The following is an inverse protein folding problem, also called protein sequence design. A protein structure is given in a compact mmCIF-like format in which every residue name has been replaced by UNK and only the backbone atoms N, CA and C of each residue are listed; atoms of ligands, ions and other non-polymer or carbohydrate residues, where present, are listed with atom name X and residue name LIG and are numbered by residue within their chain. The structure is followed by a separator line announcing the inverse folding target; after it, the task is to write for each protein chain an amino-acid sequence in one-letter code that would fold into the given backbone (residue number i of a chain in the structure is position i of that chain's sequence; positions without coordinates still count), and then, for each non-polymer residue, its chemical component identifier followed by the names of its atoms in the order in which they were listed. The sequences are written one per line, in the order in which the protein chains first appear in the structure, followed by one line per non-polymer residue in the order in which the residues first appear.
data_IF_456120980838
#
_entry.id   IF_456120980838
#
_cell.length_a   1.000
_cell.length_b   1.000
_cell.length_c   1.000
_cell.angle_alpha   90.00
_cell.angle_beta   90.00
_cell.angle_gamma   90.00
#
_symmetry.space_group_name_H-M   'P 1'
#
loop_
_entity.id
_entity.type
_entity.pdbx_description
1 polymer ?
#
# COMPACT_ATOMS: atom_id res chain seq x y z
N UNK A 1 -6.51 -36.37 -20.59
CA UNK A 1 -5.97 -35.48 -20.47
C UNK A 1 -6.57 -34.80 -19.31
N UNK A 2 -6.23 -34.23 -18.01
CA UNK A 2 -6.50 -33.90 -16.71
C UNK A 2 -5.94 -32.35 -17.20
N UNK A 3 -7.00 -31.49 -17.54
CA UNK A 3 -6.70 -30.12 -17.42
C UNK A 3 -6.57 -29.75 -16.11
N UNK A 4 -5.08 -29.31 -15.76
CA UNK A 4 -4.79 -29.11 -14.75
C UNK A 4 -5.15 -27.34 -14.58
N UNK A 5 -6.28 -27.23 -13.54
CA UNK A 5 -6.67 -26.26 -12.99
C UNK A 5 -5.53 -25.07 -12.64
N UNK A 6 -5.59 -23.80 -14.33
CA UNK A 6 -4.62 -22.98 -14.20
C UNK A 6 -5.09 -21.95 -12.87
N UNK A 7 -5.86 -22.03 -12.06
CA UNK A 7 -5.64 -21.38 -10.71
C UNK A 7 -4.71 -20.42 -10.48
N UNK A 8 -4.20 -19.50 -10.20
CA UNK A 8 -2.98 -19.18 -9.47
C UNK A 8 -2.56 -19.29 -7.93
N UNK A 9 -1.64 -19.42 -7.52
CA UNK A 9 -1.79 -19.68 -6.03
C UNK A 9 -2.43 -18.63 -5.17
N UNK A 10 -2.80 -18.87 -3.93
CA UNK A 10 -2.94 -18.15 -2.74
C UNK A 10 -1.95 -16.68 -2.90
N UNK A 11 -1.05 -16.98 -2.89
CA UNK A 11 0.23 -16.40 -2.81
C UNK A 11 0.00 -15.27 -3.84
N UNK A 12 0.35 -15.64 -5.11
CA UNK A 12 -0.16 -14.89 -6.50
C UNK A 12 -1.65 -14.03 -6.29
N UNK A 13 -2.42 -14.45 -6.18
CA UNK A 13 -3.66 -14.02 -6.28
C UNK A 13 -3.68 -12.99 -5.39
N UNK A 14 -3.26 -12.86 -3.95
CA UNK A 14 -3.21 -12.17 -2.95
C UNK A 14 -2.43 -10.36 -3.39
N UNK A 15 -0.79 -11.48 -4.06
CA UNK A 15 -0.40 -10.27 -3.85
C UNK A 15 -0.81 -9.33 -5.26
N UNK A 16 -1.34 -9.90 -6.20
CA UNK A 16 -1.85 -9.60 -7.30
C UNK A 16 -3.11 -8.47 -6.87
N UNK A 17 -4.17 -8.68 -5.75
CA UNK A 17 -4.49 -7.85 -5.73
C UNK A 17 -4.56 -6.67 -4.67
N UNK A 18 -3.51 -7.31 -3.58
CA UNK A 18 -2.47 -5.72 -3.27
C UNK A 18 -2.19 -5.19 -4.44
N UNK A 19 -1.31 -5.54 -5.38
CA UNK A 19 -0.62 -4.15 -6.31
C UNK A 19 -1.88 -3.70 -6.56
N UNK A 20 -2.83 -4.14 -7.05
CA UNK A 20 -4.01 -3.34 -7.96
C UNK A 20 -4.49 -2.55 -7.20
N UNK A 21 -4.82 -2.40 -5.87
CA UNK A 21 -5.71 -1.73 -4.73
C UNK A 21 -4.67 -0.67 -4.09
N UNK A 22 -3.00 -1.16 -4.06
CA UNK A 22 -2.12 -0.22 -3.79
C UNK A 22 -2.32 0.98 -4.84
N UNK A 23 -2.25 0.38 -6.65
CA UNK A 23 -2.11 1.25 -7.44
C UNK A 23 -3.22 2.14 -7.79
N UNK A 24 -4.54 1.58 -7.18
CA UNK A 24 -5.78 2.54 -7.59
C UNK A 24 -5.89 3.57 -6.40
N UNK A 25 -5.11 3.52 -5.28
CA UNK A 25 -5.09 4.55 -4.38
C UNK A 25 -4.05 5.17 -4.41
N UNK A 26 -2.95 4.70 -4.65
CA UNK A 26 -1.47 5.85 -4.95
C UNK A 26 -2.01 6.81 -5.90
N UNK A 27 -2.51 6.45 -7.41
CA UNK A 27 -2.67 7.30 -8.04
C UNK A 27 -4.08 8.59 -7.77
N UNK A 28 -4.98 8.36 -6.65
CA UNK A 28 -5.90 9.21 -6.24
C UNK A 28 -5.31 10.11 -5.30
N UNK A 29 -4.05 9.81 -4.45
CA UNK A 29 -3.51 10.55 -3.97
C UNK A 29 -2.37 11.38 -4.56
N UNK A 30 -1.49 11.06 -5.85
CA UNK A 30 -0.81 11.66 -6.59
C UNK A 30 -1.59 13.05 -7.50
N UNK A 31 -3.28 12.34 -7.29
CA UNK A 31 -3.62 13.20 -8.04
C UNK A 31 -4.56 14.50 -7.65
N UNK A 32 -4.04 14.60 -6.14
CA UNK A 32 -4.37 14.98 -4.93
C UNK A 32 -6.14 15.18 -4.29
N UNK A 33 -6.15 14.11 -5.08
CA UNK A 33 -8.03 13.55 -4.41
C UNK A 33 -8.16 12.72 -3.39
N UNK A 34 -6.54 12.04 -2.81
CA UNK A 34 -6.52 11.98 -1.07
C UNK A 34 -5.47 12.87 -0.07
N UNK A 35 -6.02 13.42 0.68
CA UNK A 35 -5.15 13.68 1.57
C UNK A 35 -4.13 12.40 2.11
N UNK A 36 -3.02 12.97 2.81
CA UNK A 36 -1.90 12.66 2.95
C UNK A 36 -2.22 11.12 4.21
N UNK A 37 -3.27 11.85 5.00
CA UNK A 37 -4.11 11.22 6.30
C UNK A 37 -4.71 10.14 5.77
N UNK A 38 -5.74 9.98 4.79
CA UNK A 38 -6.76 9.70 4.08
C UNK A 38 -5.72 8.16 3.49
N UNK A 39 -4.40 8.25 2.52
CA UNK A 39 -3.65 7.72 1.72
C UNK A 39 -2.89 6.78 2.93
N UNK A 40 -2.35 7.57 4.13
CA UNK A 40 -1.80 6.65 5.36
C UNK A 40 -2.83 5.48 5.53
N UNK A 41 -3.89 6.03 5.69
CA UNK A 41 -4.86 4.72 6.43
C UNK A 41 -5.09 3.85 5.73
N UNK A 42 -5.06 3.78 4.29
CA UNK A 42 -5.40 3.44 2.98
C UNK A 42 -3.84 2.15 3.41
N UNK A 43 -2.70 2.51 3.04
CA UNK A 43 -1.46 1.47 3.04
C UNK A 43 -1.76 0.64 4.60
N UNK A 44 -1.80 1.33 5.71
CA UNK A 44 -1.70 0.49 6.97
C UNK A 44 -2.59 -0.48 7.03
N UNK A 45 -3.77 -0.32 6.80
CA UNK A 45 -5.07 -0.88 6.88
C UNK A 45 -4.86 -2.31 5.75
N UNK A 46 -4.27 -2.15 4.33
CA UNK A 46 -3.52 -3.11 3.80
C UNK A 46 -2.31 -3.93 4.37
N UNK A 47 -1.54 -3.23 4.67
CA UNK A 47 -0.62 -4.13 5.65
C UNK A 47 -1.00 -4.65 7.12
N UNK A 48 -1.72 -4.21 7.43
CA UNK A 48 -2.63 -4.91 9.02
C UNK A 48 -2.93 -6.21 8.52
N UNK A 49 -4.31 -5.71 6.94
CA UNK A 49 -5.03 -7.09 7.06
C UNK A 49 -4.20 -8.09 6.24
N UNK A 50 -2.89 -8.21 5.83
CA UNK A 50 -2.40 -8.75 5.29
C UNK A 50 -1.04 -9.49 5.00
N UNK A 51 -0.63 -8.46 6.11
CA UNK A 51 0.84 -8.85 6.77
C UNK A 51 1.37 -10.52 7.10
N UNK A 52 1.84 -11.28 6.94
CA UNK A 52 2.31 -12.38 7.05
C UNK A 52 1.42 -13.49 6.61
N UNK A 53 0.59 -12.85 5.16
CA UNK A 53 -0.11 -13.83 4.53
C UNK A 53 0.64 -13.44 2.62
N UNK A 54 0.90 -12.21 2.43
CA UNK A 54 1.42 -11.64 1.66
C UNK A 54 3.16 -12.05 1.47
N UNK A 55 3.01 -12.06 0.19
CA UNK A 55 4.63 -11.70 -0.14
C UNK A 55 5.36 -11.21 0.19
N UNK A 56 6.59 -11.03 0.86
CA UNK A 56 7.26 -10.56 1.46
C UNK A 56 7.95 -9.20 1.08
N UNK A 57 7.96 -9.44 -0.16
CA UNK A 57 8.85 -8.18 -1.11
C UNK A 57 7.31 -7.15 -1.06
N UNK A 58 6.24 -7.63 -1.01
CA UNK A 58 5.03 -6.79 -0.82
C UNK A 58 4.81 -6.25 -0.14
N UNK A 59 4.76 -7.06 1.54
CA UNK A 59 5.08 -6.71 2.82
C UNK A 59 6.04 -5.26 3.10
N UNK A 60 7.71 -5.62 2.89
CA UNK A 60 8.55 -4.27 2.59
C UNK A 60 7.85 -3.34 1.77
N UNK A 61 7.33 -3.26 0.82
CA UNK A 61 6.85 -2.31 -0.01
C UNK A 61 5.92 -1.24 1.16
N UNK A 62 4.92 -2.19 1.23
CA UNK A 62 4.00 -1.19 1.80
C UNK A 62 4.98 -0.57 3.63
N UNK A 63 5.72 -1.46 4.10
CA UNK A 63 6.30 -0.71 4.64
C UNK A 63 7.09 0.56 4.79
N UNK A 64 7.95 -0.01 3.72
CA UNK A 64 8.40 1.07 3.10
C UNK A 64 7.46 2.88 2.64
N UNK A 65 6.39 2.40 2.21
CA UNK A 65 5.57 3.34 1.27
C UNK A 65 5.05 4.18 3.04
N UNK A 66 4.23 3.40 4.30
CA UNK A 66 4.25 3.83 5.08
C UNK A 66 5.12 5.14 5.43
N UNK A 67 6.57 4.68 5.48
CA UNK A 67 7.77 5.43 6.29
C UNK A 67 7.56 6.72 5.58
N UNK A 68 7.75 6.46 4.34
CA UNK A 68 7.88 7.89 3.33
C UNK A 68 6.38 8.80 3.51
N UNK A 69 5.10 8.32 4.53
CA UNK A 69 4.19 9.24 4.43
C UNK A 69 4.62 9.68 5.72
N UNK A 70 4.61 9.05 6.28
CA UNK A 70 4.96 9.63 7.92
C UNK A 70 6.15 10.75 7.67
N UNK A 71 7.47 10.43 7.54
CA UNK A 71 8.43 11.51 7.13
C UNK A 71 7.92 12.59 6.07
N UNK A 72 7.13 12.52 5.28
CA UNK A 72 5.84 13.97 5.12
C UNK A 72 5.29 14.27 5.66
N UNK A 73 4.35 13.56 6.17
CA UNK A 73 3.70 14.35 7.22
C UNK A 73 4.70 15.42 8.86
N UNK A 74 5.70 14.68 8.66
CA UNK A 74 6.51 15.27 9.71
C UNK A 74 7.01 16.73 9.37
N UNK A 75 7.40 16.66 7.89
CA UNK A 75 8.07 17.27 6.72
C UNK A 75 6.38 18.84 6.91
N UNK A 76 6.14 18.48 5.87
CA UNK A 76 4.66 19.16 5.92
C UNK A 76 4.22 20.37 7.51
N UNK A 77 4.61 19.14 8.69
CA UNK A 77 4.18 19.70 9.81
C UNK A 77 5.36 21.15 10.29
N UNK A 78 6.24 20.53 10.11
CA UNK A 78 7.59 21.40 10.60
C UNK A 78 7.83 22.63 9.89
N UNK A 79 6.74 22.70 8.24
CA UNK A 79 6.82 23.79 7.30
C UNK A 79 5.97 24.91 7.95
N UNK A 80 4.76 24.58 8.41
CA UNK A 80 3.57 24.77 9.13
C UNK A 80 4.21 25.95 10.43
N UNK A 81 5.02 25.26 11.39
CA UNK A 81 5.20 26.12 12.57
C UNK A 81 6.68 26.77 12.52
N UNK A 82 7.26 27.39 11.42
CA UNK A 82 8.11 27.83 10.81
C UNK A 82 7.57 29.14 10.40
N UNK A 83 6.35 29.31 9.88
CA UNK A 83 5.62 30.11 9.29
C UNK A 83 4.97 31.25 10.44
#
# INVERSE_FOLDING_TARGET
MIEKDEWPSYADELGRKMSEVLEKWTKLYDAGRLTIKEYYLIVVSLYDSTSGLAPRDISDLLANIEKEIRDEAARRKAAKAGV
#
